data_IF_976279158694
#
_entry.id   IF_976279158694
#
_cell.length_a   1.000
_cell.length_b   1.000
_cell.length_c   1.000
_cell.angle_alpha   90.00
_cell.angle_beta   90.00
_cell.angle_gamma   90.00
#
_symmetry.space_group_name_H-M   'P 1'
#
loop_
_entity.id
_entity.type
_entity.pdbx_description
1 polymer ?
#
# COMPACT_ATOMS: atom_id res chain seq x y z
N UNK A 1 18.56 -14.10 -19.52
CA UNK A 1 19.08 -12.85 -19.82
C UNK A 1 19.57 -12.06 -18.08
N UNK A 2 19.97 -10.65 -18.20
CA UNK A 2 20.37 -10.21 -16.84
C UNK A 2 19.61 -9.66 -16.39
N UNK A 3 19.33 -9.79 -15.25
CA UNK A 3 18.35 -9.17 -13.79
C UNK A 3 18.70 -8.41 -13.31
N UNK A 4 19.03 -7.04 -12.79
CA UNK A 4 19.05 -6.24 -11.98
C UNK A 4 18.52 -5.70 -10.76
N UNK A 5 18.95 -6.53 -9.88
CA UNK A 5 18.39 -6.22 -8.04
C UNK A 5 18.75 -5.08 -7.58
N UNK A 6 17.90 -3.77 -7.44
CA UNK A 6 18.40 -2.44 -6.38
C UNK A 6 18.37 -2.68 -5.15
N UNK A 7 19.59 -3.03 -4.48
CA UNK A 7 19.59 -3.62 -3.14
C UNK A 7 20.06 -2.47 -2.17
N UNK A 8 19.33 -1.70 -1.42
CA UNK A 8 20.11 -0.50 -0.43
C UNK A 8 21.23 -1.49 0.71
N UNK A 9 22.16 -0.86 0.76
CA UNK A 9 23.63 -0.91 1.46
C UNK A 9 23.08 -0.29 3.22
N UNK A 10 22.46 -1.40 4.01
CA UNK A 10 22.35 -0.76 5.48
C UNK A 10 23.87 -1.54 6.30
N UNK A 11 24.56 -0.21 6.54
CA UNK A 11 25.98 -1.07 7.41
C UNK A 11 25.29 -1.61 8.83
N UNK A 12 24.16 -1.30 9.23
CA UNK A 12 23.61 -1.27 10.49
C UNK A 12 22.33 -2.17 11.23
N UNK A 13 21.53 -2.36 10.05
CA UNK A 13 20.42 -3.11 10.80
C UNK A 13 20.25 -4.32 10.17
N UNK A 14 19.86 -4.67 11.82
CA UNK A 14 19.21 -6.54 11.50
C UNK A 14 18.32 -6.38 10.49
N UNK A 15 18.94 -7.96 9.68
CA UNK A 15 18.25 -8.02 8.67
C UNK A 15 16.66 -8.10 8.65
N UNK A 16 16.44 -7.35 7.83
CA UNK A 16 14.83 -7.07 7.70
C UNK A 16 14.01 -8.01 6.99
N UNK A 17 12.42 -8.40 6.31
CA UNK A 17 11.95 -9.04 5.36
C UNK A 17 12.16 -8.51 4.00
N UNK A 18 12.36 -7.15 3.73
CA UNK A 18 12.79 -7.05 2.41
C UNK A 18 14.48 -7.53 2.46
N UNK A 19 15.02 -7.75 2.52
CA UNK A 19 16.41 -8.51 2.97
C UNK A 19 16.03 -9.96 2.31
N UNK A 20 15.42 -10.36 2.90
CA UNK A 20 15.05 -11.80 2.37
C UNK A 20 14.55 -11.93 1.09
N UNK A 21 13.44 -10.82 0.90
CA UNK A 21 12.53 -11.04 -0.19
C UNK A 21 13.46 -10.69 -1.62
N UNK A 22 14.59 -10.04 -1.63
CA UNK A 22 15.27 -9.43 -2.50
C UNK A 22 16.49 -10.60 -3.01
N UNK A 23 16.40 -11.37 -2.02
CA UNK A 23 17.37 -12.96 -1.65
C UNK A 23 16.35 -13.86 -2.58
N UNK A 24 14.98 -14.01 -1.91
CA UNK A 24 14.41 -14.90 -2.99
C UNK A 24 14.19 -14.52 -4.08
N UNK A 25 13.66 -13.10 -4.29
CA UNK A 25 14.00 -12.51 -5.80
C UNK A 25 14.97 -13.12 -6.73
N UNK A 26 16.31 -12.95 -6.91
CA UNK A 26 17.05 -13.43 -7.16
C UNK A 26 17.05 -14.97 -7.36
N UNK A 27 17.04 -15.78 -6.44
CA UNK A 27 16.65 -17.64 -6.50
C UNK A 27 15.61 -17.45 -7.20
N UNK A 28 14.55 -17.11 -7.20
CA UNK A 28 13.57 -16.75 -8.15
C UNK A 28 13.88 -16.91 -9.48
N UNK A 29 14.86 -15.60 -9.68
CA UNK A 29 15.56 -15.49 -11.34
C UNK A 29 16.30 -16.49 -11.92
N UNK A 30 17.42 -17.05 -11.24
CA UNK A 30 17.81 -18.37 -11.07
C UNK A 30 17.42 -19.53 -12.09
N UNK A 31 16.04 -19.72 -10.74
CA UNK A 31 15.13 -20.76 -10.78
C UNK A 31 14.61 -21.02 -12.35
N UNK A 32 14.53 -19.54 -13.21
CA UNK A 32 13.78 -19.20 -14.51
C UNK A 32 15.11 -19.54 -15.49
N UNK A 33 16.72 -19.92 -15.14
CA UNK A 33 17.77 -19.59 -16.26
C UNK A 33 17.86 -18.34 -16.04
N UNK A 34 17.67 -17.42 -15.45
CA UNK A 34 18.06 -16.08 -15.58
C UNK A 34 19.09 -15.42 -14.71
N UNK A 35 20.36 -14.59 -14.93
CA UNK A 35 20.92 -14.05 -14.17
C UNK A 35 21.08 -12.81 -13.09
N UNK A 36 21.09 -13.01 -11.69
CA UNK A 36 20.35 -11.97 -10.87
C UNK A 36 21.19 -10.99 -10.53
N UNK A 37 21.71 -9.78 -11.10
CA UNK A 37 22.68 -8.84 -10.48
C UNK A 37 22.29 -8.01 -9.78
N UNK A 38 23.48 -8.26 -8.51
CA UNK A 38 22.95 -7.23 -7.52
C UNK A 38 23.38 -5.91 -7.55
N UNK A 39 22.49 -4.73 -7.56
CA UNK A 39 23.25 -3.82 -7.39
C UNK A 39 22.85 -3.00 -6.41
N UNK A 40 24.54 -2.54 -5.62
CA UNK A 40 23.94 -2.26 -4.51
C UNK A 40 24.05 -0.72 -4.61
N UNK A 41 22.96 0.14 -3.30
CA UNK A 41 22.87 1.44 -3.51
C UNK A 41 24.08 1.59 -2.49
N UNK A 42 24.76 2.30 -2.41
CA UNK A 42 26.58 3.27 -1.93
C UNK A 42 25.85 4.12 -0.70
N UNK A 43 26.72 3.54 -0.01
CA UNK A 43 26.78 4.31 1.69
C UNK A 43 26.47 5.79 1.96
N UNK A 44 27.05 6.51 1.46
CA UNK A 44 27.54 7.83 1.65
C UNK A 44 26.42 8.96 1.25
N UNK A 45 25.38 8.51 0.72
CA UNK A 45 23.87 9.10 0.39
C UNK A 45 24.35 10.34 -0.84
N UNK A 46 25.43 10.18 -1.15
CA UNK A 46 26.15 10.71 -2.40
C UNK A 46 26.09 9.80 -4.00
N UNK A 47 24.93 9.46 -4.06
CA UNK A 47 24.96 9.51 -5.59
C UNK A 47 24.88 10.69 -6.42
N UNK A 48 26.15 10.33 -7.58
CA UNK A 48 25.68 11.37 -8.65
C UNK A 48 24.50 10.77 -9.37
N UNK A 49 24.09 11.45 -9.91
CA UNK A 49 22.80 11.07 -10.32
C UNK A 49 23.18 10.38 -11.70
N UNK A 50 24.39 9.69 -12.06
CA UNK A 50 24.48 8.59 -12.99
C UNK A 50 24.67 7.35 -12.67
N UNK A 51 25.00 7.25 -11.22
CA UNK A 51 25.24 5.85 -10.71
C UNK A 51 24.17 4.55 -10.86
N UNK A 52 23.01 5.10 -10.35
CA UNK A 52 21.74 4.28 -10.82
C UNK A 52 20.91 4.07 -12.30
N UNK A 53 21.55 3.88 -12.74
CA UNK A 53 21.00 4.03 -14.75
C UNK A 53 20.73 2.55 -14.27
N UNK A 54 19.57 1.73 -14.80
CA UNK A 54 19.40 0.90 -14.97
C UNK A 54 20.18 0.17 -16.51
N UNK A 55 20.82 -1.33 -16.64
CA UNK A 55 21.10 -1.51 -17.97
C UNK A 55 20.50 -3.03 -18.23
N UNK A 56 20.26 -3.55 -17.46
CA UNK A 56 19.59 -5.45 -17.82
C UNK A 56 17.94 -4.66 -18.28
N UNK A 57 17.61 -5.18 -19.31
CA UNK A 57 15.96 -5.58 -19.46
C UNK A 57 14.91 -5.40 -18.69
N UNK A 58 15.33 -6.24 -17.28
CA UNK A 58 14.29 -5.92 -16.13
C UNK A 58 15.25 -5.32 -14.87
N UNK A 59 14.73 -4.99 -13.93
CA UNK A 59 15.06 -4.23 -12.74
C UNK A 59 14.12 -4.97 -11.56
N UNK A 60 14.62 -5.46 -10.21
CA UNK A 60 13.75 -5.49 -9.50
C UNK A 60 14.18 -4.75 -8.00
N UNK A 61 13.08 -3.82 -7.39
CA UNK A 61 13.04 -3.53 -5.78
C UNK A 61 12.62 -3.84 -5.08
N UNK A 62 12.32 -3.10 -4.23
CA UNK A 62 11.68 -3.03 -2.75
C UNK A 62 11.77 -1.85 -2.46
N UNK A 63 10.10 -1.64 -2.35
CA UNK A 63 9.64 -0.15 -2.27
C UNK A 63 9.71 0.96 -3.31
N UNK A 64 9.06 2.06 -3.07
CA UNK A 64 8.67 2.85 -4.19
C UNK A 64 9.74 4.31 -3.51
N UNK A 65 9.55 4.94 -2.58
CA UNK A 65 10.02 5.77 -2.05
C UNK A 65 9.46 7.19 -2.10
N UNK A 66 9.48 8.01 -1.57
CA UNK A 66 8.77 9.29 -1.34
C UNK A 66 9.68 10.35 -1.76
N UNK A 67 8.88 11.49 -2.00
CA UNK A 67 9.76 13.03 -2.48
C UNK A 67 10.64 13.26 -0.88
N UNK A 68 10.27 13.05 -0.09
CA UNK A 68 10.87 13.81 1.26
C UNK A 68 12.19 13.78 1.15
N UNK A 69 12.83 14.88 0.80
CA UNK A 69 14.35 15.43 0.68
C UNK A 69 15.19 15.12 1.73
N UNK A 70 14.69 14.69 2.79
CA UNK A 70 15.41 14.21 4.43
C UNK A 70 15.16 12.81 4.61
N UNK A 71 15.34 11.95 3.60
CA UNK A 71 15.57 10.80 3.26
C UNK A 71 16.38 10.74 1.69
N UNK A 72 17.45 10.73 1.62
CA UNK A 72 17.99 10.44 0.00
C UNK A 72 17.69 9.67 -0.62
N UNK A 73 17.64 8.15 0.09
CA UNK A 73 17.42 7.22 -1.04
C UNK A 73 15.93 7.14 -1.70
N UNK A 74 14.83 7.99 -0.82
CA UNK A 74 13.23 7.37 -1.52
C UNK A 74 13.26 8.32 -2.91
N UNK A 75 13.72 9.35 -2.92
CA UNK A 75 13.20 10.32 -4.22
C UNK A 75 14.13 9.21 -5.86
N UNK A 76 15.67 8.29 -5.24
CA UNK A 76 16.08 8.15 -6.09
C UNK A 76 15.49 7.14 -6.87
N UNK A 77 14.93 6.15 -5.80
CA UNK A 77 14.17 5.04 -6.43
C UNK A 77 13.36 5.09 -7.68
N UNK A 78 12.39 6.45 -7.48
CA UNK A 78 11.55 7.38 -8.56
C UNK A 78 12.04 7.78 -9.30
N UNK A 79 13.24 7.78 -9.89
CA UNK A 79 14.17 8.46 -10.59
C UNK A 79 14.98 7.35 -11.48
N UNK A 80 15.15 6.39 -10.83
CA UNK A 80 15.50 4.89 -11.39
C UNK A 80 14.59 4.62 -12.08
N UNK A 81 13.08 4.63 -11.68
CA UNK A 81 11.90 4.02 -12.39
C UNK A 81 11.63 5.07 -13.72
N UNK A 82 11.52 6.25 -13.29
CA UNK A 82 11.93 7.31 -14.55
C UNK A 82 12.62 7.21 -15.70
N UNK A 83 13.84 6.74 -15.13
CA UNK A 83 15.01 6.36 -16.31
C UNK A 83 14.79 4.77 -16.95
N UNK A 84 14.39 3.90 -16.38
CA UNK A 84 13.85 2.88 -16.48
C UNK A 84 12.62 2.72 -17.91
N UNK A 85 11.64 3.26 -17.42
CA UNK A 85 10.81 3.78 -18.51
C UNK A 85 11.17 4.61 -19.58
N UNK A 86 11.62 5.73 -19.60
CA UNK A 86 12.54 6.46 -20.85
C UNK A 86 13.27 5.19 -21.60
N UNK A 87 14.20 4.43 -21.41
CA UNK A 87 14.75 3.48 -21.72
C UNK A 87 14.21 2.07 -22.32
N UNK A 88 12.79 1.80 -22.05
CA UNK A 88 11.97 0.61 -21.87
C UNK A 88 12.30 -0.25 -21.13
N UNK A 89 13.49 -0.27 -20.11
CA UNK A 89 13.63 -1.30 -19.18
C UNK A 89 11.94 -1.55 -18.17
N UNK A 90 12.08 -2.72 -18.12
CA UNK A 90 10.64 -3.01 -16.93
C UNK A 90 11.62 -3.40 -15.40
N UNK A 91 10.81 -2.22 -14.52
CA UNK A 91 11.15 -2.48 -12.89
C UNK A 91 10.11 -2.96 -11.76
N UNK A 92 10.18 -4.33 -11.36
CA UNK A 92 9.15 -4.66 -11.03
C UNK A 92 9.64 -4.56 -9.59
N UNK A 93 8.91 -3.81 -9.21
CA UNK A 93 8.87 -3.45 -7.43
C UNK A 93 7.66 -4.43 -6.50
N UNK A 94 8.32 -4.77 -5.45
CA UNK A 94 7.67 -5.11 -4.00
C UNK A 94 7.39 -3.97 -3.13
N UNK A 95 6.49 -4.75 -2.17
CA UNK A 95 5.80 -3.60 -0.89
C UNK A 95 5.23 -4.32 -0.36
N UNK A 96 4.68 -3.94 0.60
CA UNK A 96 3.85 -4.70 1.69
C UNK A 96 2.22 -5.17 1.45
N UNK A 97 2.30 -6.17 1.90
CA UNK A 97 0.89 -6.70 1.13
C UNK A 97 0.00 -5.62 2.04
N UNK A 98 -1.36 -6.30 1.13
CA UNK A 98 -2.75 -5.11 1.18
C UNK A 98 -3.53 -5.87 1.85
N UNK A 99 -3.86 -6.83 2.69
CA UNK A 99 -4.61 -7.42 3.31
C UNK A 99 -4.40 -7.61 4.55
N UNK A 100 -3.40 -6.30 5.31
CA UNK A 100 -2.87 -6.76 6.84
C UNK A 100 -4.10 -6.97 7.92
N UNK A 101 -5.16 -6.53 7.86
CA UNK A 101 -6.36 -6.23 8.27
C UNK A 101 -7.25 -8.09 8.54
N UNK A 102 -6.68 -8.82 7.30
CA UNK A 102 -7.17 -10.12 7.50
C UNK A 102 -6.14 -11.45 8.00
N UNK A 103 -4.81 -10.84 8.29
CA UNK A 103 -3.50 -11.80 8.64
C UNK A 103 -2.45 -12.16 7.49
N UNK A 104 -2.69 -11.03 6.41
CA UNK A 104 -1.49 -10.98 5.97
C UNK A 104 -0.56 -9.81 6.22
N UNK A 105 0.05 -10.21 7.89
CA UNK A 105 1.07 -9.37 8.37
C UNK A 105 2.78 -9.86 8.25
N UNK A 106 2.91 -11.16 8.67
CA UNK A 106 3.81 -11.80 9.05
C UNK A 106 4.08 -13.28 9.08
N UNK A 107 4.65 -13.66 8.85
CA UNK A 107 5.26 -15.28 8.64
C UNK A 107 5.09 -16.11 6.93
N UNK A 108 4.91 -17.08 6.98
CA UNK A 108 5.17 -17.73 5.78
C UNK A 108 3.98 -17.68 4.65
N UNK A 109 3.13 -17.18 5.40
CA UNK A 109 1.56 -16.79 4.54
C UNK A 109 1.57 -15.66 4.15
N UNK A 110 2.53 -14.27 4.39
CA UNK A 110 2.88 -13.35 4.32
C UNK A 110 2.96 -13.21 2.58
N UNK A 111 2.25 -11.89 2.24
CA UNK A 111 1.88 -11.72 0.49
C UNK A 111 2.21 -10.49 0.33
N UNK A 112 3.49 -10.39 -0.53
CA UNK A 112 3.85 -9.05 -1.16
C UNK A 112 3.14 -8.27 -2.33
N UNK A 113 2.73 -7.33 -1.97
CA UNK A 113 2.56 -6.00 -3.74
C UNK A 113 3.84 -6.68 -4.55
N UNK A 114 3.19 -7.02 -5.43
CA UNK A 114 4.18 -7.34 -6.84
C UNK A 114 3.77 -6.79 -7.91
N UNK A 115 4.12 -5.39 -8.77
CA UNK A 115 4.10 -4.83 -9.61
C UNK A 115 4.97 -4.54 -10.70
N UNK A 116 4.65 -3.62 -12.15
CA UNK A 116 5.62 -2.84 -12.78
C UNK A 116 5.98 -1.36 -12.19
N UNK A 117 7.06 -1.03 -12.56
CA UNK A 117 7.12 0.60 -11.84
C UNK A 117 6.82 1.29 -10.62
N UNK A 118 5.20 0.72 -9.71
CA UNK A 118 4.80 1.18 -8.67
C UNK A 118 3.92 0.05 -7.88
N UNK A 119 3.96 0.07 -6.78
CA UNK A 119 3.39 -0.95 -6.10
C UNK A 119 1.54 -0.38 -5.52
N UNK A 120 1.56 0.89 -6.36
CA UNK A 120 -0.04 1.16 -5.96
C UNK A 120 -0.72 1.40 -7.11
N UNK A 121 -1.97 1.90 -7.48
CA UNK A 121 -3.28 1.68 -8.70
C UNK A 121 -2.10 1.79 -9.80
N UNK A 122 -1.62 3.03 -10.11
CA UNK A 122 -0.85 2.97 -11.18
C UNK A 122 0.55 2.59 -11.20
N UNK A 123 0.71 1.50 -10.50
CA UNK A 123 1.49 0.47 -11.52
C UNK A 123 0.83 -0.52 -12.68
N UNK A 124 1.64 -1.45 -13.27
CA UNK A 124 0.71 -2.52 -13.66
C UNK A 124 1.51 -4.10 -12.91
N UNK A 125 0.24 -4.63 -12.66
CA UNK A 125 0.42 -5.49 -12.20
C UNK A 125 0.26 -6.42 -12.54
N UNK A 126 -0.11 -6.25 -13.94
CA UNK A 126 -0.73 -7.38 -14.48
C UNK A 126 -1.30 -8.52 -14.20
N UNK A 127 -2.50 -8.35 -13.64
CA UNK A 127 -3.33 -8.70 -13.38
C UNK A 127 -4.94 -8.53 -13.48
N UNK A 128 -5.13 -7.76 -14.98
CA UNK A 128 -6.16 -7.89 -15.46
C UNK A 128 -6.89 -9.25 -15.93
N UNK A 129 -8.34 -8.62 -15.80
CA UNK A 129 -8.79 -10.12 -16.01
C UNK A 129 -8.55 -11.12 -15.55
N UNK A 130 -8.09 -11.61 -13.95
CA UNK A 130 -7.59 -12.42 -13.62
C UNK A 130 -8.65 -13.43 -13.20
N UNK A 131 -8.53 -14.56 -13.52
CA UNK A 131 -9.19 -15.94 -12.58
C UNK A 131 -9.89 -15.84 -11.47
N UNK A 132 -10.46 -16.54 -10.58
CA UNK A 132 -10.68 -16.33 -9.50
C UNK A 132 -9.77 -17.18 -8.58
N UNK A 133 -9.67 -18.21 -8.83
CA UNK A 133 -8.38 -19.09 -7.98
C UNK A 133 -7.41 -18.54 -7.14
N UNK A 134 -6.94 -17.90 -7.31
CA UNK A 134 -5.97 -17.20 -6.18
C UNK A 134 -6.56 -15.76 -5.03
N UNK A 135 -7.84 -15.48 -5.11
CA UNK A 135 -8.59 -14.99 -4.56
C UNK A 135 -9.39 -16.17 -3.34
N UNK A 136 -9.87 -16.52 -4.13
CA UNK A 136 -10.51 -17.83 -3.21
C UNK A 136 -9.84 -18.55 -2.17
N UNK A 137 -8.02 -19.19 -2.92
CA UNK A 137 -6.81 -19.21 -2.18
C UNK A 137 -7.13 -18.34 -0.56
N UNK A 138 -6.63 -17.07 -1.02
CA UNK A 138 -6.22 -15.93 -0.27
C UNK A 138 -7.64 -16.06 0.87
N UNK A 139 -8.70 -15.73 0.39
CA UNK A 139 -10.06 -16.29 0.92
C UNK A 139 -10.21 -17.09 2.19
N UNK A 140 -9.62 -18.23 1.58
CA UNK A 140 -9.28 -19.38 2.56
C UNK A 140 -8.36 -19.57 3.72
N UNK A 141 -7.59 -18.91 3.40
CA UNK A 141 -6.21 -18.96 3.44
C UNK A 141 -6.35 -17.51 5.13
N UNK A 142 -6.80 -16.80 5.42
CA UNK A 142 -7.25 -15.74 5.57
C UNK A 142 -8.42 -15.53 6.69
N UNK A 143 -9.34 -16.55 6.08
CA UNK A 143 -11.20 -16.32 6.51
C UNK A 143 -11.48 -15.20 6.31
N UNK A 144 -11.49 -14.58 5.48
CA UNK A 144 -12.05 -13.43 4.51
C UNK A 144 -13.68 -13.54 4.58
N UNK A 145 -14.18 -12.05 5.30
CA UNK A 145 -15.67 -12.48 5.17
C UNK A 145 -15.39 -11.47 3.92
N UNK A 146 -15.80 -11.68 2.61
CA UNK A 146 -16.39 -10.73 1.31
C UNK A 146 -17.64 -10.62 1.59
N UNK A 147 -18.32 -8.95 1.70
CA UNK A 147 -19.84 -8.87 2.48
C UNK A 147 -19.52 -7.97 0.99
N UNK A 148 -21.28 -8.41 1.06
CA UNK A 148 -21.90 -7.08 -0.01
C UNK A 148 -21.84 -5.69 0.44
N UNK A 149 -22.46 -5.14 -0.23
CA UNK A 149 -22.42 -3.37 -0.10
C UNK A 149 -23.39 -3.71 0.59
N UNK A 150 -22.95 -2.74 2.17
CA UNK A 150 -23.87 -2.03 3.28
C UNK A 150 -24.58 -0.79 3.15
N UNK A 151 -25.58 -1.00 3.52
CA UNK A 151 -26.19 0.42 3.98
C UNK A 151 -26.37 0.56 5.04
N UNK A 152 -25.91 2.22 5.54
CA UNK A 152 -25.20 2.39 6.85
C UNK A 152 -26.72 3.19 7.45
N UNK A 153 -26.66 3.10 8.97
CA UNK A 153 -27.70 3.98 9.53
C UNK A 153 -27.37 5.33 9.32
N UNK A 154 -28.64 6.17 9.47
CA UNK A 154 -28.40 7.16 9.94
C UNK A 154 -27.43 7.73 10.77
N UNK A 155 -27.34 7.19 11.73
CA UNK A 155 -26.01 7.51 13.00
C UNK A 155 -24.92 7.52 12.82
N UNK A 156 -24.26 6.35 11.60
CA UNK A 156 -23.13 5.81 11.38
C UNK A 156 -22.42 7.07 11.28
N UNK A 157 -21.29 7.03 11.66
CA UNK A 157 -20.02 8.02 11.69
C UNK A 157 -19.87 7.94 10.13
N UNK A 158 -19.10 9.17 9.49
CA UNK A 158 -18.08 9.03 8.66
C UNK A 158 -16.84 8.33 9.38
N UNK A 159 -16.11 7.54 8.91
CA UNK A 159 -14.83 7.16 9.39
C UNK A 159 -13.54 7.85 8.11
N UNK A 160 -12.90 8.96 9.00
CA UNK A 160 -11.64 9.05 8.40
C UNK A 160 -10.18 8.32 8.75
N UNK A 161 -9.35 7.78 7.58
CA UNK A 161 -8.84 6.96 7.92
C UNK A 161 -7.04 7.80 7.32
N UNK A 162 -6.30 8.16 8.26
CA UNK A 162 -5.13 9.18 8.00
C UNK A 162 -3.82 7.84 7.21
N UNK A 163 -3.05 8.38 6.64
CA UNK A 163 -1.89 7.95 6.61
C UNK A 163 -0.32 8.64 7.66
N UNK A 164 0.63 7.94 7.32
CA UNK A 164 1.84 8.90 8.14
C UNK A 164 2.35 9.56 7.54
N UNK A 165 2.36 11.11 7.96
CA UNK A 165 2.80 12.24 7.63
C UNK A 165 4.06 12.03 6.25
N UNK A 166 5.07 11.30 6.46
CA UNK A 166 5.90 11.20 5.81
C UNK A 166 5.96 9.65 5.03
N UNK A 167 4.78 9.42 4.57
CA UNK A 167 4.59 8.28 4.09
C UNK A 167 4.60 9.25 2.04
N UNK A 168 5.42 8.03 1.22
CA UNK A 168 5.81 8.15 -0.18
C UNK A 168 4.10 8.67 -0.88
N UNK A 169 3.36 8.02 -0.45
CA UNK A 169 2.48 8.05 -1.62
C UNK A 169 1.83 9.12 -1.24
N UNK A 170 1.60 10.12 0.11
CA UNK A 170 1.10 11.25 -0.09
C UNK A 170 1.63 12.64 -0.63
N UNK A 171 3.00 12.11 -1.46
CA UNK A 171 3.14 13.03 -2.22
C UNK A 171 3.52 14.77 -1.55
N UNK A 172 4.31 14.38 0.09
CA UNK A 172 4.12 15.77 1.01
C UNK A 172 2.96 16.14 1.40
N UNK A 173 2.06 15.94 0.87
CA UNK A 173 0.56 16.16 1.70
C UNK A 173 0.35 15.71 3.17
N UNK A 174 0.35 17.14 4.27
CA UNK A 174 0.47 16.80 5.51
C UNK A 174 -1.00 15.66 5.52
N UNK A 175 -1.24 14.99 6.34
CA UNK A 175 -2.59 14.13 6.13
C UNK A 175 -3.46 15.02 7.35
N UNK A 176 -3.19 15.57 8.16
CA UNK A 176 -4.25 16.76 8.79
C UNK A 176 -4.68 17.67 8.07
N UNK A 177 -3.74 18.81 7.09
CA UNK A 177 -4.14 19.61 6.24
C UNK A 177 -5.06 19.08 5.13
N UNK A 178 -4.73 17.75 4.59
CA UNK A 178 -5.67 16.90 3.68
C UNK A 178 -6.89 16.68 4.13
N UNK A 179 -6.83 16.20 5.61
CA UNK A 179 -8.32 15.83 6.45
C UNK A 179 -9.12 17.36 6.31
N UNK A 180 -8.73 18.65 7.13
CA UNK A 180 -8.90 19.86 7.40
C UNK A 180 -9.65 20.18 5.85
N UNK A 181 -9.11 20.27 4.80
CA UNK A 181 -9.73 20.51 3.57
C UNK A 181 -10.99 19.41 2.69
N UNK A 182 -10.48 18.24 3.02
CA UNK A 182 -11.70 16.67 3.19
C UNK A 182 -13.39 17.60 3.76
N UNK A 183 -12.58 17.50 5.24
CA UNK A 183 -13.86 18.08 6.03
C UNK A 183 -15.03 19.53 5.55
N UNK A 184 -13.72 20.38 5.36
CA UNK A 184 -14.43 21.93 4.97
C UNK A 184 -15.60 21.46 3.79
N UNK A 185 -15.11 20.32 2.87
CA UNK A 185 -16.06 20.20 1.85
C UNK A 185 -17.42 19.13 2.18
N UNK A 186 -17.16 18.26 3.02
CA UNK A 186 -18.27 17.56 3.27
C UNK A 186 -19.07 18.08 4.47
N UNK A 187 -18.90 18.56 5.35
CA UNK A 187 -19.12 19.13 6.70
C UNK A 187 -20.50 19.53 6.03
N UNK A 188 -20.95 20.80 4.87
CA UNK A 188 -21.71 21.28 4.53
C UNK A 188 -23.11 20.07 3.91
N UNK A 189 -22.40 18.68 3.78
CA UNK A 189 -22.96 18.22 2.81
C UNK A 189 -23.74 16.82 3.78
N UNK A 190 -23.28 16.49 5.51
CA UNK A 190 -23.96 15.85 6.05
C UNK A 190 -24.00 16.15 7.59
N UNK A 191 -24.64 15.84 8.22
CA UNK A 191 -25.03 15.83 9.63
C UNK A 191 -24.24 14.98 10.70
N UNK A 192 -23.40 13.85 9.83
CA UNK A 192 -23.05 12.53 10.78
C UNK A 192 -21.85 12.66 11.21
N UNK A 193 -21.49 12.62 12.34
CA UNK A 193 -20.40 12.61 13.16
C UNK A 193 -19.25 12.16 12.33
N UNK A 194 -18.23 13.02 12.40
CA UNK A 194 -16.78 12.75 12.11
C UNK A 194 -15.85 12.20 13.08
N UNK A 195 -15.26 10.96 12.36
CA UNK A 195 -14.13 10.12 13.31
C UNK A 195 -12.89 9.95 12.38
N UNK A 196 -12.22 10.14 12.90
CA UNK A 196 -10.47 10.31 12.59
C UNK A 196 -9.68 9.10 13.21
N UNK A 197 -9.33 8.75 12.29
CA UNK A 197 -8.11 7.71 12.80
C UNK A 197 -6.60 7.23 11.96
N UNK A 198 -6.16 7.93 12.93
CA UNK A 198 -4.28 8.17 12.72
C UNK A 198 -3.63 6.90 12.36
N UNK A 199 -2.34 7.20 11.66
CA UNK A 199 -2.08 5.61 11.22
C UNK A 199 -1.10 5.28 12.76
N UNK A 200 -1.18 4.05 13.37
CA UNK A 200 -0.66 3.49 14.32
C UNK A 200 0.92 4.24 14.85
N UNK A 201 1.62 4.10 13.67
CA UNK A 201 3.02 4.85 14.11
C UNK A 201 3.46 5.75 14.19
N UNK A 202 1.96 7.15 13.84
CA UNK A 202 2.55 8.42 13.86
C UNK A 202 0.89 8.64 14.87
N UNK A 203 0.75 7.83 15.97
CA UNK A 203 -0.34 8.37 17.04
C UNK A 203 0.22 9.60 17.85
N UNK A 204 1.59 9.21 18.20
CA UNK A 204 2.37 10.41 19.23
C UNK A 204 2.61 11.97 18.79
N UNK A 205 3.11 11.68 17.40
CA UNK A 205 3.09 13.20 16.87
C UNK A 205 1.31 13.56 16.24
N UNK A 206 0.60 12.93 16.16
CA UNK A 206 -0.82 13.12 15.65
C UNK A 206 -1.48 13.75 17.66
N UNK A 207 -1.32 13.20 18.65
CA UNK A 207 -1.44 13.49 19.94
C UNK A 207 -0.71 15.35 20.05
N UNK A 208 -0.12 15.26 20.06
CA UNK A 208 0.69 16.63 19.80
C UNK A 208 0.06 17.90 19.23
N UNK A 209 -0.56 17.08 18.08
CA UNK A 209 -1.30 18.13 16.67
C UNK A 209 -2.90 17.96 16.75
N UNK A 210 -3.59 17.76 17.82
CA UNK A 210 -5.21 17.66 18.53
C UNK A 210 -5.51 19.11 18.35
N UNK A 211 -4.92 20.10 18.21
CA UNK A 211 -5.89 21.18 18.46
C UNK A 211 -5.97 21.88 17.10
N UNK A 212 -5.52 20.84 16.19
CA UNK A 212 -5.50 21.23 14.62
C UNK A 212 -7.05 20.72 13.64
N UNK A 213 -7.38 19.87 14.66
CA UNK A 213 -9.01 19.37 14.09
C UNK A 213 -9.82 20.07 14.64
N UNK A 214 -11.08 20.25 13.47
CA UNK A 214 -12.37 20.86 14.22
C UNK A 214 -12.99 20.27 15.50
N UNK A 215 -13.11 21.65 16.29
CA UNK A 215 -14.04 20.49 17.92
C UNK A 215 -14.77 19.68 17.90
N UNK A 216 -15.74 19.69 16.55
CA UNK A 216 -16.51 18.34 16.73
C UNK A 216 -15.92 17.46 15.84
N UNK A 217 -15.05 16.91 15.22
CA UNK A 217 -14.61 15.87 15.19
C UNK A 217 -14.14 14.89 16.53
N UNK A 218 -14.12 13.55 16.04
CA UNK A 218 -13.39 12.90 17.10
C UNK A 218 -12.38 12.24 16.63
N UNK A 219 -11.10 12.54 17.35
CA UNK A 219 -9.94 12.02 16.90
C UNK A 219 -9.59 10.43 17.66
N UNK A 220 -9.94 9.13 17.12
CA UNK A 220 -9.75 7.76 18.17
C UNK A 220 -8.24 7.50 18.30
N UNK A 221 -7.76 7.88 19.13
CA UNK A 221 -6.30 7.30 19.56
C UNK A 221 -6.14 5.90 20.53
N UNK A 222 -6.05 4.75 19.45
CA UNK A 222 -5.90 3.56 20.45
C UNK A 222 -5.14 3.19 21.66
N UNK A 223 -5.11 2.16 21.96
CA UNK A 223 -4.98 1.66 23.27
C UNK A 223 -3.09 2.03 23.35
N UNK A 224 -3.14 2.32 24.12
CA UNK A 224 -1.37 2.09 24.25
C UNK A 224 -0.76 0.88 24.95
N UNK A 225 0.08 0.56 24.49
CA UNK A 225 0.72 -0.59 25.21
C UNK A 225 2.36 -1.13 24.80
N UNK A 226 2.99 -1.41 25.36
CA UNK A 226 4.34 -1.26 25.84
C UNK A 226 5.03 -2.31 25.74
N UNK A 227 6.13 -2.56 24.86
CA UNK A 227 7.12 -3.49 24.48
C UNK A 227 8.34 -3.89 24.38
N UNK A 228 8.72 -3.84 25.60
CA UNK A 228 10.21 -3.73 26.54
C UNK A 228 9.58 -2.27 27.11
N UNK A 229 10.98 -2.03 27.62
CA UNK A 229 10.84 -0.84 28.14
C UNK A 229 10.91 0.62 27.23
N UNK A 230 10.87 1.13 25.87
CA UNK A 230 11.20 2.14 25.16
C UNK A 230 10.50 2.56 24.08
N UNK A 231 9.65 1.35 24.06
CA UNK A 231 8.57 1.18 22.69
C UNK A 231 6.92 1.10 22.97
N UNK A 232 6.32 2.54 22.69
CA UNK A 232 5.13 2.80 23.07
C UNK A 232 4.59 2.18 21.54
N UNK A 233 3.61 1.50 21.87
CA UNK A 233 2.42 0.62 20.57
C UNK A 233 1.04 1.08 20.90
N UNK A 234 0.44 1.47 19.77
CA UNK A 234 -1.33 1.49 19.68
C UNK A 234 -2.19 0.83 19.20
N UNK A 235 -2.74 0.18 20.25
CA UNK A 235 -3.57 -1.03 19.24
C UNK A 235 -5.10 -0.53 19.18
N UNK A 236 -5.48 -0.34 17.98
CA UNK A 236 -6.78 -0.37 17.22
C UNK A 236 -7.65 -1.61 17.06
N UNK A 237 -8.64 -1.88 17.01
CA UNK A 237 -10.03 -2.73 17.04
C UNK A 237 -10.25 -1.88 15.39
N UNK A 238 -9.56 -2.28 14.44
CA UNK A 238 -9.82 -1.54 12.93
C UNK A 238 -11.21 -1.89 12.85
N UNK A 239 -11.73 -3.54 13.26
CA UNK A 239 -12.86 -3.56 12.68
C UNK A 239 -14.02 -3.18 13.17
N UNK A 240 -13.76 -3.40 14.36
CA UNK A 240 -15.23 -2.21 14.97
C UNK A 240 -15.17 -0.86 14.37
N UNK A 241 -14.34 -0.13 14.12
CA UNK A 241 -14.38 0.85 13.70
C UNK A 241 -14.71 1.03 11.96
N UNK A 242 -14.50 0.05 11.43
CA UNK A 242 -15.25 -0.37 10.39
C UNK A 242 -16.49 -0.70 10.31
N UNK A 243 -17.18 -1.39 11.33
CA UNK A 243 -18.27 -2.59 11.07
C UNK A 243 -19.04 -1.15 11.70
N UNK A 244 -19.13 -0.12 11.82
CA UNK A 244 -19.64 1.18 12.50
C UNK A 244 -19.48 2.38 12.13
N UNK A 245 -19.55 2.45 10.87
CA UNK A 245 -19.24 3.77 10.15
C UNK A 245 -20.27 3.63 8.99
N UNK A 246 -20.68 4.45 8.01
CA UNK A 246 -21.56 4.68 7.13
C UNK A 246 -21.07 5.06 6.12
N UNK A 247 -19.16 5.29 5.97
CA UNK A 247 -18.23 5.40 4.82
C UNK A 247 -17.02 5.74 5.11
N UNK A 248 -16.11 4.94 4.56
CA UNK A 248 -14.70 5.43 4.96
C UNK A 248 -14.32 6.31 4.03
N UNK A 249 -13.37 7.58 4.59
CA UNK A 249 -12.76 8.40 3.71
C UNK A 249 -11.46 8.71 4.05
N UNK A 250 -10.45 8.24 3.25
CA UNK A 250 -9.05 8.29 2.85
C UNK A 250 -8.27 8.66 1.42
N UNK A 251 -7.02 9.13 1.39
CA UNK A 251 -6.42 9.79 0.48
C UNK A 251 -5.98 8.53 -0.49
N UNK A 252 -5.31 7.43 -0.10
CA UNK A 252 -5.06 6.57 -0.66
C UNK A 252 -4.52 4.89 0.36
N UNK A 253 -4.64 4.71 1.48
CA UNK A 253 -4.50 4.32 2.42
C UNK A 253 -5.03 2.89 1.68
N UNK A 254 -4.35 1.73 1.99
CA UNK A 254 -4.78 0.45 2.03
C UNK A 254 -5.48 0.12 2.71
N UNK A 255 -6.04 0.51 3.98
CA UNK A 255 -7.17 0.21 4.55
C UNK A 255 -8.37 0.60 3.68
N UNK A 256 -8.37 1.25 2.89
CA UNK A 256 -9.45 1.50 1.69
C UNK A 256 -9.99 0.12 1.06
N UNK A 257 -8.51 -0.82 0.60
CA UNK A 257 -8.73 -2.02 0.29
C UNK A 257 -9.64 -2.68 0.61
N UNK A 258 -9.65 -2.74 2.58
CA UNK A 258 -10.00 -3.85 3.23
C UNK A 258 -11.45 -3.38 3.54
N UNK A 259 -12.21 -1.95 3.79
CA UNK A 259 -13.46 -1.70 3.81
C UNK A 259 -14.24 -1.99 2.50
N UNK A 260 -13.41 -2.12 1.36
CA UNK A 260 -14.50 -2.25 0.41
C UNK A 260 -14.36 -3.90 0.18
N UNK A 261 -13.56 -4.67 0.59
CA UNK A 261 -13.98 -6.10 0.83
C UNK A 261 -15.25 -6.20 1.82
N UNK A 262 -14.57 -5.33 2.76
CA UNK A 262 -16.06 -5.67 4.10
C UNK A 262 -17.09 -5.16 3.13
N UNK A 263 -17.56 -4.24 2.54
CA UNK A 263 -18.76 -4.14 1.50
C UNK A 263 -18.75 -2.62 2.03
N UNK A 264 -17.81 -1.89 2.78
CA UNK A 264 -18.39 -0.38 3.06
C UNK A 264 -18.00 0.72 2.20
N UNK A 265 -19.04 1.38 1.98
CA UNK A 265 -18.86 2.84 0.60
C UNK A 265 -17.14 3.30 1.36
N UNK A 266 -16.53 3.35 0.30
CA UNK A 266 -15.07 4.02 0.51
C UNK A 266 -14.81 4.85 -0.37
N UNK A 267 -14.54 6.21 0.39
CA UNK A 267 -13.96 7.34 -0.84
C UNK A 267 -12.78 7.38 -0.78
N UNK A 268 -12.22 7.69 -2.00
CA UNK A 268 -10.37 8.08 -1.98
C UNK A 268 -10.34 9.29 -2.94
N UNK A 269 -9.35 9.98 -2.45
CA UNK A 269 -9.48 10.99 -3.11
C UNK A 269 -7.69 11.24 -3.81
N UNK A 270 -7.65 10.37 -4.11
CA UNK A 270 -6.22 10.10 -4.92
C UNK A 270 -6.41 8.85 -5.64
N UNK A 271 -6.26 8.89 -6.67
CA UNK A 271 -6.18 7.66 -7.89
C UNK A 271 -4.82 6.61 -7.37
N UNK A 272 -3.63 6.50 -6.73
CA UNK A 272 -3.15 5.43 -6.27
C UNK A 272 -3.46 4.90 -5.67
N UNK A 273 -4.86 4.64 -5.09
CA UNK A 273 -5.59 3.90 -3.95
C UNK A 273 -5.83 2.75 -5.20
N UNK A 274 -5.59 1.71 -4.36
CA UNK A 274 -5.20 0.13 -5.00
C UNK A 274 -7.44 0.26 -5.25
N UNK A 275 -8.04 0.24 -4.40
CA UNK A 275 -9.33 0.10 -4.14
C UNK A 275 -9.96 1.45 -5.79
N UNK A 276 -9.20 1.85 -6.26
CA UNK A 276 -9.69 3.43 -6.85
C UNK A 276 -11.06 2.61 -8.13
N UNK A 277 -10.43 1.67 -8.69
CA UNK A 277 -11.53 0.80 -9.53
C UNK A 277 -13.27 0.70 -9.06
N UNK A 278 -13.26 1.00 -7.57
CA UNK A 278 -13.95 0.45 -7.14
C UNK A 278 -14.59 1.49 -5.92
N UNK A 279 -13.78 2.68 -5.81
CA UNK A 279 -14.11 3.83 -4.43
C UNK A 279 -15.07 4.61 -5.43
N UNK A 280 -15.77 5.20 -4.50
CA UNK A 280 -16.19 6.04 -4.83
C UNK A 280 -15.40 7.44 -5.00
N UNK A 281 -15.31 8.26 -6.06
CA UNK A 281 -14.10 9.69 -6.06
C UNK A 281 -14.83 10.62 -5.79
N UNK A 282 -16.22 11.07 -6.16
CA UNK A 282 -17.10 12.12 -5.70
C UNK A 282 -17.48 12.09 -4.41
N UNK A 283 -16.62 13.34 -3.54
CA UNK A 283 -16.99 13.65 -2.05
C UNK A 283 -18.60 14.08 -2.07
N UNK A 284 -19.07 14.93 -3.22
CA UNK A 284 -20.73 15.18 -3.17
C UNK A 284 -21.47 14.18 -2.94
N UNK A 285 -20.80 12.99 -3.31
CA UNK A 285 -22.26 11.84 -3.14
C UNK A 285 -21.79 11.08 -1.55
N UNK A 286 -21.60 11.40 -0.94
CA UNK A 286 -21.28 10.86 0.82
C UNK A 286 -22.71 10.59 1.31
N UNK A 287 -23.35 11.16 1.07
CA UNK A 287 -24.99 10.67 1.29
C UNK A 287 -25.35 9.69 0.70
N UNK A 288 -25.35 10.25 -0.58
CA UNK A 288 -25.45 8.64 -1.23
C UNK A 288 -24.77 7.59 -2.56
N UNK A 289 -23.57 6.97 -1.88
CA UNK A 289 -22.57 6.24 -2.63
C UNK A 289 -22.91 5.57 -3.47
N UNK A 290 -22.16 5.40 -4.48
CA UNK A 290 -22.32 4.68 -5.19
C UNK A 290 -21.82 3.02 -5.21
N UNK A 291 -22.17 2.02 -5.56
CA UNK A 291 -22.37 0.36 -4.85
C UNK A 291 -21.75 -0.08 -6.51
N UNK A 292 -20.29 -0.37 -6.92
CA UNK A 292 -19.96 -1.11 -8.19
C UNK A 292 -19.85 -2.13 -8.25
N UNK A 293 -19.87 -2.69 -8.70
CA UNK A 293 -19.45 -4.45 -8.77
C UNK A 293 -18.14 -4.50 -8.81
N UNK A 294 -17.62 -4.77 -7.94
CA UNK A 294 -15.85 -5.53 -7.36
C UNK A 294 -15.38 -7.00 -7.90
N UNK A 295 -16.52 -7.69 -8.37
CA UNK A 295 -16.14 -8.67 -8.44
C UNK A 295 -14.89 -9.27 -9.54
N UNK A 296 -14.57 -8.53 -10.59
CA UNK A 296 -13.43 -8.60 -11.05
C UNK A 296 -12.52 -8.05 -10.50
N UNK A 297 -12.57 -6.38 -9.63
CA UNK A 297 -11.46 -6.23 -9.12
C UNK A 297 -10.72 -7.04 -7.97
N UNK A 298 -11.90 -7.62 -7.35
CA UNK A 298 -11.46 -9.01 -6.25
C UNK A 298 -10.86 -9.92 -6.39
N UNK A 299 -10.69 -10.48 -7.81
CA UNK A 299 -10.30 -11.42 -8.38
C UNK A 299 -8.16 -10.91 -9.00
N UNK A 300 -8.96 -9.59 -9.50
CA UNK A 300 -7.50 -9.23 -10.06
C UNK A 300 -6.41 -9.05 -8.70
N UNK A 301 -7.45 -8.37 -7.48
CA UNK A 301 -6.46 -8.28 -6.63
C UNK A 301 -5.58 -9.31 -5.92
N UNK A 302 -6.38 -10.43 -5.88
CA UNK A 302 -5.38 -11.81 -5.74
C UNK A 302 -4.03 -11.99 -6.45
N UNK A 303 -4.14 -11.51 -7.84
CA UNK A 303 -2.78 -11.59 -9.07
C UNK A 303 -1.86 -10.12 -8.48
N UNK A 304 -2.11 -9.22 -7.62
CA UNK A 304 -1.23 -8.34 -7.08
C UNK A 304 -0.40 -8.55 -6.17
N UNK A 305 -0.60 -9.61 -5.23
CA UNK A 305 -0.08 -10.33 -4.06
C UNK A 305 0.79 -12.00 -4.18
N UNK A 306 1.63 -12.41 -4.00
CA UNK A 306 2.84 -13.21 -3.95
C UNK A 306 3.62 -13.29 -2.66
N UNK A 307 3.53 -14.71 -1.97
CA UNK A 307 4.24 -15.11 -0.84
C UNK A 307 5.64 -15.71 -1.46
N UNK A 308 6.48 -15.76 -0.33
CA UNK A 308 7.94 -15.81 -0.60
C UNK A 308 8.51 -16.76 -1.37
N UNK A 309 7.24 -18.29 -1.07
CA UNK A 309 7.59 -19.41 -1.65
C UNK A 309 7.34 -19.01 -3.29
N UNK A 310 6.39 -18.85 -3.53
CA UNK A 310 6.14 -18.28 -5.08
C UNK A 310 6.66 -17.39 -5.59
N UNK A 311 7.59 -16.27 -5.05
CA UNK A 311 9.01 -15.50 -5.19
C UNK A 311 10.05 -16.28 -5.65
N UNK A 312 10.36 -17.05 -4.35
CA UNK A 312 11.53 -17.92 -4.55
C UNK A 312 11.81 -18.76 -5.23
N UNK A 313 10.56 -19.98 -5.71
CA UNK A 313 10.35 -20.55 -7.04
C UNK A 313 10.34 -20.35 -8.31
N UNK A 314 10.45 -18.96 -8.46
CA UNK A 314 10.58 -18.34 -10.00
C UNK A 314 8.90 -18.21 -10.43
N UNK A 315 7.69 -18.46 -9.70
CA UNK A 315 6.06 -18.44 -10.11
C UNK A 315 6.15 -16.75 -10.82
N UNK A 316 6.69 -16.03 -9.73
CA UNK A 316 6.41 -14.59 -9.94
C UNK A 316 7.33 -13.79 -11.44
N UNK A 317 8.37 -14.33 -10.87
CA UNK A 317 9.49 -13.72 -12.09
C UNK A 317 8.60 -14.02 -13.21
N UNK A 318 8.94 -15.41 -13.46
CA UNK A 318 8.05 -16.11 -14.20
C UNK A 318 6.92 -15.71 -15.04
N UNK A 319 5.94 -15.51 -14.59
CA UNK A 319 4.73 -14.51 -14.77
C UNK A 319 4.55 -13.44 -15.23
N UNK A 320 5.53 -12.56 -14.59
CA UNK A 320 6.43 -11.68 -15.62
C UNK A 320 6.93 -11.37 -17.11
N UNK A 321 8.05 -12.27 -16.79
CA UNK A 321 8.66 -12.27 -18.25
C UNK A 321 7.27 -12.82 -18.94
N UNK A 322 6.70 -13.85 -19.04
CA UNK A 322 5.69 -14.21 -20.01
C UNK A 322 4.36 -13.69 -20.35
N UNK A 323 4.29 -12.33 -19.34
CA UNK A 323 3.62 -11.43 -19.88
C UNK A 323 3.80 -10.22 -20.47
N UNK A 324 5.39 -10.35 -20.34
CA UNK A 324 5.73 -9.33 -20.90
C UNK A 324 6.76 -9.64 -22.59
N UNK A 325 6.62 -11.06 -22.77
CA UNK A 325 7.08 -11.51 -24.01
C UNK A 325 8.59 -11.36 -23.52
N UNK A 326 9.55 -11.85 -23.15
CA UNK A 326 11.31 -11.75 -22.73
C UNK A 326 10.89 -13.39 -22.41
#
# INVERSE_FOLDING_TARGET
>A
MDVEIFRRTVKDRKRGASWDLLKYMAEGIETCGDNPIIVNEHKTGEWTTNEMEPTAPIGCMFGYGGSNQKHHTKGRRRYLVERAKKKGIYIITFDGGLLSSFGNVHGPDHHWRVSLYSPMNNGNFLSDNSPPDRWEYMKKLWNINYAPWRKSNPEDPILFVLQPKDNWSMNELDPITWFNDVYKKLRPLTERKFIVRPHPNHVVAMEQRMAEFPSDVKVVIGQKFFVGDEKKYYRFNFQDALNNCHAVVTHNSTASTDSCIRGIPTFCTSDLAICWPVANTDLLKIESPIYPDRTQWIYDLGYKMWNEKEIKNGTVFKRFKDKLGL
#
